data_IF_176079233748
#
_entry.id   IF_176079233748
#
_cell.length_a   1.000
_cell.length_b   1.000
_cell.length_c   1.000
_cell.angle_alpha   90.00
_cell.angle_beta   90.00
_cell.angle_gamma   90.00
#
_symmetry.space_group_name_H-M   'P 1'
#
loop_
_entity.id
_entity.type
_entity.pdbx_description
1 polymer ?
#
# COMPACT_ATOMS: atom_id res chain seq x y z
N UNK A 1 24.60 34.36 -16.71
CA UNK A 1 23.98 33.38 -16.41
C UNK A 1 24.02 32.78 -17.34
N UNK A 2 24.26 31.15 -16.86
CA UNK A 2 24.24 30.05 -17.78
C UNK A 2 23.09 29.34 -18.11
N UNK A 3 22.57 29.70 -19.27
CA UNK A 3 21.16 28.59 -19.75
C UNK A 3 21.57 28.13 -19.93
N UNK A 4 20.91 27.13 -19.24
CA UNK A 4 20.91 25.35 -18.68
C UNK A 4 20.25 25.08 -19.83
N UNK A 5 20.58 24.05 -20.52
CA UNK A 5 19.20 23.25 -21.68
C UNK A 5 18.10 22.81 -20.71
N UNK A 6 16.62 23.32 -21.31
CA UNK A 6 15.53 22.79 -20.48
C UNK A 6 15.18 21.33 -20.15
N UNK A 7 16.07 20.61 -21.02
CA UNK A 7 15.59 18.85 -20.64
C UNK A 7 16.44 19.12 -19.18
N UNK A 8 17.78 19.41 -19.63
CA UNK A 8 18.85 18.88 -18.09
C UNK A 8 17.95 19.80 -17.12
N UNK A 9 17.16 21.18 -16.74
CA UNK A 9 16.53 21.16 -15.53
C UNK A 9 15.34 20.85 -15.04
N UNK A 10 14.61 19.85 -16.46
CA UNK A 10 14.18 19.12 -15.99
C UNK A 10 14.24 17.83 -15.56
N UNK A 11 14.93 17.05 -15.95
CA UNK A 11 15.66 15.77 -15.43
C UNK A 11 16.32 16.32 -14.05
N UNK A 12 16.58 17.80 -13.83
CA UNK A 12 17.45 17.71 -11.96
C UNK A 12 15.94 17.95 -11.15
N UNK A 13 15.07 18.59 -11.75
CA UNK A 13 13.85 18.61 -10.69
C UNK A 13 13.37 16.95 -10.91
N UNK A 14 12.87 16.45 -11.69
CA UNK A 14 12.48 14.97 -11.51
C UNK A 14 13.56 14.03 -10.43
N UNK A 15 14.51 14.68 -10.37
CA UNK A 15 15.71 13.75 -9.73
C UNK A 15 15.59 13.84 -7.97
N UNK A 16 15.23 15.40 -8.12
CA UNK A 16 15.22 15.88 -6.82
C UNK A 16 13.51 15.32 -6.26
N UNK A 17 12.74 15.16 -7.02
CA UNK A 17 11.37 14.86 -6.88
C UNK A 17 11.25 13.16 -6.33
N UNK A 18 12.20 12.17 -6.78
CA UNK A 18 12.40 11.01 -6.49
C UNK A 18 13.28 10.21 -5.35
N UNK A 19 14.49 11.20 -5.04
CA UNK A 19 15.17 11.29 -3.96
C UNK A 19 14.50 10.73 -2.45
N UNK A 20 13.28 11.11 -2.30
CA UNK A 20 12.71 10.75 -1.21
C UNK A 20 12.35 9.13 -1.36
N UNK A 21 11.76 9.31 -2.53
CA UNK A 21 10.64 7.48 -2.75
C UNK A 21 12.26 6.54 -3.00
N UNK A 22 12.69 6.63 -3.32
CA UNK A 22 14.53 5.98 -4.00
C UNK A 22 15.28 5.94 -2.19
N UNK A 23 15.06 6.60 -1.72
CA UNK A 23 15.35 6.33 -0.22
C UNK A 23 14.26 5.28 0.75
N UNK A 24 12.95 5.24 0.29
CA UNK A 24 12.05 4.69 1.09
C UNK A 24 12.17 3.31 0.58
N UNK A 25 12.10 3.37 -0.80
CA UNK A 25 12.49 2.00 -1.27
C UNK A 25 13.21 1.21 -1.30
N UNK A 26 14.37 1.58 -0.27
CA UNK A 26 16.01 1.33 -0.21
C UNK A 26 15.16 0.76 1.39
N UNK A 27 14.59 1.68 2.03
CA UNK A 27 14.61 0.91 3.10
C UNK A 27 13.42 -0.09 3.64
N UNK A 28 12.58 0.35 2.76
CA UNK A 28 11.96 -1.24 2.69
C UNK A 28 12.21 -2.32 2.50
N UNK A 29 12.99 -2.20 1.25
CA UNK A 29 13.95 -3.28 0.83
C UNK A 29 14.88 -3.76 1.97
N UNK A 30 15.63 -2.98 2.85
CA UNK A 30 16.40 -3.76 3.59
C UNK A 30 15.46 -4.48 4.78
N UNK A 31 14.08 -3.58 5.22
CA UNK A 31 13.76 -4.05 6.32
C UNK A 31 12.74 -5.10 6.23
N UNK A 32 12.59 -5.90 4.53
CA UNK A 32 11.78 -6.77 4.21
C UNK A 32 12.78 -7.80 4.02
N UNK A 33 14.16 -7.51 3.90
CA UNK A 33 15.17 -8.86 3.43
C UNK A 33 15.65 -8.98 5.14
N UNK A 34 15.63 -8.30 6.16
CA UNK A 34 16.02 -8.58 7.42
C UNK A 34 14.41 -9.17 8.02
N UNK A 35 13.78 -9.42 7.35
CA UNK A 35 12.23 -10.19 7.94
C UNK A 35 12.24 -11.51 7.77
N UNK A 36 12.52 -12.63 8.66
CA UNK A 36 12.31 -13.69 8.63
C UNK A 36 11.27 -14.82 7.77
N UNK A 37 10.00 -13.90 8.74
CA UNK A 37 8.58 -14.00 9.17
C UNK A 37 7.62 -13.19 8.39
N UNK A 38 6.54 -13.07 7.67
CA UNK A 38 5.75 -12.35 7.67
C UNK A 38 5.29 -11.29 8.42
N UNK A 39 5.58 -10.16 8.14
CA UNK A 39 5.06 -8.91 9.09
C UNK A 39 3.86 -8.45 9.01
N UNK A 40 3.12 -7.88 10.22
CA UNK A 40 1.93 -7.34 10.23
C UNK A 40 2.08 -5.98 10.30
N UNK A 41 1.68 -5.07 9.74
CA UNK A 41 1.59 -3.97 9.84
C UNK A 41 0.13 -3.07 9.73
N UNK A 42 0.36 -2.04 10.76
CA UNK A 42 -0.89 -1.41 10.66
C UNK A 42 -0.83 0.08 9.48
N UNK A 43 -2.08 -0.07 8.66
CA UNK A 43 -2.20 0.38 7.70
C UNK A 43 -1.81 2.03 7.95
N UNK A 44 -1.57 2.96 8.90
CA UNK A 44 -1.46 3.77 9.21
C UNK A 44 0.05 3.93 8.94
N UNK A 45 1.31 3.35 9.48
CA UNK A 45 2.29 3.07 9.25
C UNK A 45 3.00 2.98 8.27
N UNK A 46 1.98 2.00 7.31
CA UNK A 46 2.33 1.69 5.94
C UNK A 46 2.29 3.20 4.84
N UNK A 47 1.26 3.78 5.43
CA UNK A 47 0.86 5.12 4.68
C UNK A 47 1.63 6.32 5.18
N UNK A 48 1.90 6.29 6.08
CA UNK A 48 2.81 7.62 6.38
C UNK A 48 4.63 7.26 5.89
N UNK A 49 5.04 6.21 6.02
CA UNK A 49 5.80 5.73 5.41
C UNK A 49 5.97 5.53 3.64
N UNK A 50 5.23 5.41 2.97
CA UNK A 50 4.60 5.84 1.50
C UNK A 50 4.52 7.77 1.50
N UNK A 51 4.05 8.14 2.29
CA UNK A 51 3.67 9.71 2.13
C UNK A 51 5.07 9.92 2.65
N UNK A 52 5.52 9.58 3.03
CA UNK A 52 7.32 10.14 3.17
C UNK A 52 8.08 9.92 2.34
N UNK A 53 7.40 9.12 1.49
CA UNK A 53 8.49 8.46 -0.17
C UNK A 53 7.82 9.33 -1.23
N UNK A 54 6.62 9.88 -0.93
CA UNK A 54 6.26 10.59 -2.29
C UNK A 54 6.23 11.99 -1.88
N UNK A 55 6.90 12.58 -0.64
CA UNK A 55 6.36 13.71 -0.18
C UNK A 55 7.56 14.85 -1.16
N UNK A 56 8.60 14.02 -1.96
CA UNK A 56 9.07 15.21 -2.99
C UNK A 56 8.40 15.26 -3.93
N UNK A 57 7.76 14.36 -4.45
CA UNK A 57 6.75 14.28 -5.31
C UNK A 57 5.47 15.86 -4.93
N UNK A 58 5.13 15.61 -4.14
CA UNK A 58 4.12 16.70 -3.27
C UNK A 58 4.62 17.81 -3.74
N UNK A 59 5.53 17.90 -2.47
CA UNK A 59 6.21 19.24 -2.00
C UNK A 59 7.11 20.09 -3.18
N UNK A 60 7.44 19.53 -4.55
CA UNK A 60 8.56 19.94 -5.41
C UNK A 60 7.73 19.44 -6.74
N UNK A 61 6.80 18.23 -6.98
CA UNK A 61 6.53 18.22 -8.10
C UNK A 61 5.55 18.66 -9.36
N UNK A 62 5.02 18.04 -10.23
CA UNK A 62 4.04 18.56 -11.27
C UNK A 62 2.54 19.30 -10.26
N UNK A 63 2.13 18.01 -9.22
CA UNK A 63 0.93 19.47 -8.65
C UNK A 63 1.25 20.66 -7.83
N UNK A 64 2.91 21.06 -7.69
CA UNK A 64 3.47 22.47 -7.28
C UNK A 64 3.29 23.15 -8.68
N UNK A 65 2.85 23.22 -10.25
CA UNK A 65 3.07 23.71 -11.28
C UNK A 65 1.72 24.41 -11.10
N UNK A 66 0.46 23.98 -10.72
CA UNK A 66 -0.40 24.88 -10.44
C UNK A 66 -0.51 26.25 -9.23
N UNK A 67 -0.25 25.91 -7.94
CA UNK A 67 0.79 26.96 -7.19
C UNK A 67 1.45 27.98 -7.85
N UNK A 68 2.23 27.68 -8.82
CA UNK A 68 3.20 28.09 -9.59
C UNK A 68 2.49 29.65 -10.74
N UNK A 69 1.39 29.08 -11.18
CA UNK A 69 0.77 29.92 -12.04
C UNK A 69 0.42 31.18 -10.93
N UNK A 70 0.23 30.66 -9.88
CA UNK A 70 -0.29 31.93 -8.60
C UNK A 70 1.18 33.20 -9.00
N UNK A 71 2.55 33.10 -9.12
CA UNK A 71 3.39 33.92 -9.35
C UNK A 71 3.16 35.05 -10.53
N UNK A 72 2.89 34.90 -11.22
CA UNK A 72 1.87 36.05 -12.22
C UNK A 72 1.38 37.28 -11.80
N UNK A 73 0.66 36.99 -10.21
CA UNK A 73 0.54 37.72 -9.62
C UNK A 73 0.82 38.41 -8.53
N UNK A 74 2.72 37.95 -8.37
CA UNK A 74 3.11 38.39 -7.79
C UNK A 74 3.50 37.41 -6.41
N UNK A 75 5.03 37.37 -6.06
CA UNK A 75 5.56 36.78 -5.10
C UNK A 75 4.68 36.30 -3.65
N UNK A 76 4.05 36.92 -3.37
CA UNK A 76 3.14 37.09 -2.08
C UNK A 76 2.09 36.19 -2.33
N UNK A 77 1.32 36.09 -3.42
CA UNK A 77 0.44 35.29 -3.70
C UNK A 77 0.71 34.18 -4.40
N UNK A 78 1.91 33.79 -4.47
CA UNK A 78 2.62 32.79 -4.41
C UNK A 78 3.04 31.94 -3.57
N UNK A 79 3.44 32.59 -2.30
CA UNK A 79 3.59 31.92 -0.79
C UNK A 79 2.31 31.74 -0.20
N UNK A 80 1.39 32.21 -0.65
CA UNK A 80 0.11 32.43 0.26
C UNK A 80 -0.78 31.05 -0.43
N UNK A 81 -0.59 31.03 -2.16
CA UNK A 81 -1.21 29.33 -2.60
C UNK A 81 -0.34 28.71 -2.42
N UNK A 82 1.13 28.59 -1.89
CA UNK A 82 1.67 27.39 -1.46
C UNK A 82 1.19 27.09 -0.30
N UNK A 83 1.42 27.74 0.53
CA UNK A 83 0.69 28.07 2.08
C UNK A 83 -0.71 27.02 2.38
N UNK A 84 -1.50 27.46 1.63
CA UNK A 84 -3.32 27.09 1.32
C UNK A 84 -2.75 25.13 0.46
N UNK A 85 -1.99 24.88 -0.34
CA UNK A 85 -1.85 23.76 -0.80
C UNK A 85 -1.26 22.71 -0.01
N UNK A 86 -0.37 23.56 0.63
CA UNK A 86 0.50 22.89 1.76
C UNK A 86 -0.76 22.20 2.66
N UNK A 87 -1.27 22.99 3.47
CA UNK A 87 -2.64 22.71 4.38
C UNK A 87 -3.34 21.73 3.67
N UNK A 88 -4.08 21.70 3.04
CA UNK A 88 -5.08 21.19 2.11
C UNK A 88 -4.31 20.07 1.92
N UNK A 89 -3.39 19.46 1.40
CA UNK A 89 -2.13 18.08 1.57
C UNK A 89 -1.85 17.33 2.72
N UNK A 90 -2.29 18.37 4.04
CA UNK A 90 -1.84 18.21 5.63
C UNK A 90 -3.27 17.58 5.46
N UNK A 91 -4.13 18.15 5.27
CA UNK A 91 -6.02 17.83 5.87
C UNK A 91 -6.28 16.65 4.87
N UNK A 92 -5.58 15.94 3.88
CA UNK A 92 -5.99 14.71 3.09
C UNK A 92 -5.12 14.07 3.83
N UNK A 93 -3.78 14.25 4.11
CA UNK A 93 -3.11 13.16 4.81
C UNK A 93 -3.48 12.72 6.30
N UNK A 94 -4.06 14.12 7.00
CA UNK A 94 -5.34 13.44 8.18
C UNK A 94 -6.35 12.71 7.85
N UNK A 95 -7.18 13.08 6.99
CA UNK A 95 -8.16 12.40 6.34
C UNK A 95 -7.98 10.46 5.60
N UNK A 96 -6.78 10.69 5.09
CA UNK A 96 -6.34 9.04 4.50
C UNK A 96 -5.75 8.29 5.96
N UNK A 97 -5.26 9.29 7.26
CA UNK A 97 -4.59 7.85 8.09
C UNK A 97 -5.71 8.02 9.15
N UNK A 98 -6.75 8.45 8.54
CA UNK A 98 -8.11 8.24 9.89
C UNK A 98 -8.61 7.60 9.27
N UNK A 99 -8.74 6.90 7.94
CA UNK A 99 -9.32 5.70 7.38
C UNK A 99 -8.71 4.40 7.23
N UNK A 100 -7.60 4.90 7.41
CA UNK A 100 -6.97 3.56 7.33
C UNK A 100 -6.20 2.86 8.92
N UNK A 101 -7.21 3.55 9.67
CA UNK A 101 -7.09 3.14 11.32
C UNK A 101 -7.66 1.87 11.64
N UNK A 102 -8.13 1.26 10.96
CA UNK A 102 -8.58 -0.21 10.87
C UNK A 102 -8.13 -0.83 9.62
N UNK A 103 -6.83 -0.58 8.62
CA UNK A 103 -6.61 -1.83 8.10
C UNK A 103 -4.91 -2.20 8.66
N UNK A 104 -5.15 -2.98 7.95
CA UNK A 104 -3.70 -3.82 8.13
C UNK A 104 -3.01 -4.64 7.21
N UNK A 105 -1.94 -4.91 7.16
CA UNK A 105 -1.56 -4.69 5.35
C UNK A 105 0.05 -6.17 6.33
N UNK A 106 0.05 -7.52 5.66
CA UNK A 106 0.97 -8.27 5.89
C UNK A 106 1.85 -7.95 5.03
N UNK A 107 2.48 -7.88 4.73
CA UNK A 107 3.50 -8.11 3.74
C UNK A 107 4.80 -9.72 3.63
N UNK A 108 4.79 -10.08 2.18
CA UNK A 108 5.96 -11.06 2.17
C UNK A 108 5.20 -12.03 2.41
N UNK A 109 3.79 -12.64 2.65
CA UNK A 109 2.95 -13.17 2.34
C UNK A 109 2.60 -14.31 1.59
N UNK A 110 2.90 -15.51 0.85
CA UNK A 110 2.14 -16.43 -0.51
C UNK A 110 0.75 -16.13 -0.29
N UNK A 111 -0.17 -15.88 -1.08
CA UNK A 111 -1.60 -15.91 -1.18
C UNK A 111 -2.10 -17.65 -0.62
N UNK A 112 -1.32 -18.37 -0.29
CA UNK A 112 -1.81 -19.85 -0.04
C UNK A 112 -1.32 -19.98 1.65
N UNK A 113 -0.46 -18.87 2.26
CA UNK A 113 -0.01 -19.45 3.74
C UNK A 113 -0.69 -18.23 4.15
N UNK A 114 -0.98 -17.39 3.80
CA UNK A 114 -2.60 -16.24 4.30
C UNK A 114 -3.67 -17.15 4.24
N UNK A 115 -3.67 -17.79 3.67
CA UNK A 115 -5.13 -18.65 3.53
C UNK A 115 -5.11 -19.64 4.43
N UNK A 116 -3.97 -20.16 4.63
CA UNK A 116 -3.84 -21.17 5.82
C UNK A 116 -3.72 -20.58 7.20
N UNK A 117 -3.02 -19.52 7.42
CA UNK A 117 -3.26 -18.68 8.96
C UNK A 117 -4.66 -18.21 8.57
N UNK A 118 -5.36 -17.87 7.91
CA UNK A 118 -6.54 -17.18 8.24
C UNK A 118 -8.01 -18.36 8.48
N UNK A 119 -8.13 -19.57 7.96
CA UNK A 119 -8.65 -20.46 8.31
C UNK A 119 -8.07 -21.27 9.55
N UNK A 120 -6.39 -21.14 10.22
CA UNK A 120 -6.24 -21.57 11.25
C UNK A 120 -6.78 -21.00 12.68
N UNK A 121 -6.65 -19.27 12.13
CA UNK A 121 -7.21 -18.05 13.11
C UNK A 121 -8.65 -18.74 13.51
N UNK A 122 -9.99 -18.81 11.88
CA UNK A 122 -11.02 -19.40 12.25
C UNK A 122 -11.19 -20.53 12.67
N UNK A 123 -10.16 -21.44 12.90
CA UNK A 123 -10.47 -22.63 13.85
C UNK A 123 -10.10 -22.50 15.18
N UNK A 124 -9.47 -21.74 15.50
CA UNK A 124 -8.91 -21.09 17.13
C UNK A 124 -10.29 -20.25 17.46
N UNK A 125 -10.51 -19.27 16.55
CA UNK A 125 -11.56 -18.45 17.39
C UNK A 125 -13.17 -18.98 17.07
N UNK A 126 -13.67 -20.13 16.54
CA UNK A 126 -14.92 -20.26 16.45
C UNK A 126 -14.67 -22.20 16.88
N UNK A 127 -14.59 -22.48 18.01
CA UNK A 127 -14.20 -23.71 18.46
C UNK A 127 -15.80 -24.44 18.94
N UNK A 128 -17.06 -23.46 18.76
CA UNK A 128 -18.25 -23.69 18.43
C UNK A 128 -18.96 -24.39 17.50
N UNK A 129 -19.08 -23.37 16.50
CA UNK A 129 -20.47 -23.81 15.35
C UNK A 129 -19.47 -23.46 13.93
N UNK A 130 -18.81 -23.97 13.40
CA UNK A 130 -18.45 -23.73 11.93
C UNK A 130 -19.60 -24.21 11.44
N UNK A 131 -21.17 -24.18 11.12
CA UNK A 131 -21.99 -23.87 10.41
C UNK A 131 -21.53 -22.94 9.41
N UNK A 132 -21.48 -23.49 8.03
CA UNK A 132 -21.49 -22.47 6.88
C UNK A 132 -22.36 -21.74 6.56
N UNK A 133 -22.58 -20.53 7.75
CA UNK A 133 -23.90 -19.61 7.06
C UNK A 133 -24.08 -19.90 5.65
N UNK A 134 -25.38 -20.13 5.51
CA UNK A 134 -25.69 -19.83 4.29
C UNK A 134 -25.39 -18.75 3.76
N UNK A 135 -25.11 -18.65 2.12
CA UNK A 135 -24.99 -16.99 1.07
C UNK A 135 -26.49 -16.23 1.96
N UNK A 136 -25.96 -15.66 2.71
CA UNK A 136 -26.77 -14.57 3.05
C UNK A 136 -27.20 -13.58 1.46
N UNK A 137 -28.15 -14.26 1.12
CA UNK A 137 -29.16 -13.27 0.10
C UNK A 137 -29.27 -12.00 0.32
N UNK A 138 -27.56 -11.33 0.00
CA UNK A 138 -28.53 -10.10 -0.51
C UNK A 138 -29.17 -9.83 -1.37
N UNK A 139 -30.23 -9.37 -0.83
CA UNK A 139 -31.45 -8.90 -1.80
C UNK A 139 -30.83 -8.18 -3.46
N UNK A 140 -31.33 -9.12 -4.01
CA UNK A 140 -30.68 -9.07 -5.52
C UNK A 140 -31.94 -8.37 -6.51
N UNK A 141 -32.31 -7.05 -5.83
CA UNK A 141 -32.75 -6.11 -6.94
C UNK A 141 -32.14 -5.52 -7.77
N UNK A 142 -31.47 -6.95 -8.74
CA UNK A 142 -30.65 -6.71 -9.83
C UNK A 142 -31.82 -7.53 -11.12
N UNK A 143 -32.45 -7.16 -12.36
CA UNK A 143 -32.77 -7.49 -12.93
C UNK A 143 -32.07 -8.58 -13.99
N UNK A 144 -32.96 -10.03 -13.52
CA UNK A 144 -32.53 -11.63 -14.29
C UNK A 144 -32.36 -10.70 -15.96
N UNK A 145 -30.59 -10.92 -16.33
CA UNK A 145 -30.40 -11.07 -18.01
C UNK A 145 -30.32 -12.58 -17.80
N UNK A 146 -31.11 -13.72 -18.62
CA UNK A 146 -30.80 -14.76 -18.62
C UNK A 146 -29.75 -14.94 -19.73
N UNK A 147 -28.54 -15.35 -18.41
CA UNK A 147 -27.42 -16.43 -19.68
C UNK A 147 -27.74 -17.84 -20.19
N UNK A 148 -27.68 -17.91 -21.24
CA UNK A 148 -27.84 -19.53 -21.31
C UNK A 148 -26.51 -19.78 -22.03
N UNK A 149 -26.18 -20.47 -21.21
CA UNK A 149 -24.88 -21.62 -21.04
C UNK A 149 -25.35 -22.85 -21.67
N UNK A 150 -25.32 -23.54 -23.07
CA UNK A 150 -25.39 -24.55 -23.33
C UNK A 150 -23.68 -25.25 -23.41
N UNK A 151 -22.66 -25.63 -22.58
CA UNK A 151 -21.65 -26.56 -22.89
C UNK A 151 -21.23 -27.43 -22.21
N UNK A 152 -20.41 -28.06 -22.51
CA UNK A 152 -20.50 -30.07 -22.31
C UNK A 152 -20.02 -30.63 -21.14
N UNK A 153 -20.36 -31.63 -20.52
CA UNK A 153 -19.69 -31.88 -19.28
C UNK A 153 -18.75 -32.69 -19.16
N UNK A 154 -17.38 -32.24 -19.44
CA UNK A 154 -15.98 -32.80 -19.65
C UNK A 154 -14.96 -32.73 -17.89
N UNK A 155 -15.32 -33.80 -17.09
CA UNK A 155 -15.13 -33.95 -16.19
C UNK A 155 -13.54 -34.15 -16.11
N UNK A 156 -12.65 -32.85 -15.85
CA UNK A 156 -11.55 -32.43 -15.15
C UNK A 156 -12.01 -32.33 -13.23
N UNK A 157 -11.62 -33.21 -12.68
CA UNK A 157 -11.60 -33.13 -11.27
C UNK A 157 -10.99 -31.88 -10.82
N UNK A 158 -12.40 -30.67 -10.86
CA UNK A 158 -12.02 -29.25 -10.50
C UNK A 158 -11.62 -29.73 -8.87
N UNK A 159 -10.43 -29.31 -8.67
CA UNK A 159 -9.62 -29.01 -7.41
C UNK A 159 -10.38 -27.89 -7.06
N UNK A 160 -10.89 -28.01 -6.12
CA UNK A 160 -11.62 -27.30 -5.16
C UNK A 160 -11.35 -26.08 -4.98
N UNK A 161 -11.29 -24.86 -5.95
CA UNK A 161 -10.54 -23.97 -5.49
C UNK A 161 -10.96 -23.45 -4.18
N UNK A 162 -9.98 -23.05 -3.11
CA UNK A 162 -10.49 -23.02 -1.66
C UNK A 162 -10.93 -21.11 -2.06
N UNK A 163 -11.74 -21.36 -2.44
CA UNK A 163 -12.21 -19.67 -2.44
C UNK A 163 -12.07 -19.09 -0.82
N UNK A 164 -11.07 -18.59 -0.11
CA UNK A 164 -11.11 -17.77 0.76
C UNK A 164 -12.45 -16.79 0.81
N UNK A 165 -13.30 -16.73 2.37
CA UNK A 165 -14.50 -15.52 1.97
C UNK A 165 -13.51 -14.41 2.51
N UNK A 166 -14.13 -13.24 1.68
CA UNK A 166 -13.85 -12.16 1.46
C UNK A 166 -14.00 -11.25 2.42
N UNK A 167 -14.77 -11.76 3.64
CA UNK A 167 -15.45 -11.30 4.35
C UNK A 167 -15.67 -12.81 5.40
N UNK A 168 -14.95 -12.65 7.14
CA UNK A 168 -14.88 -13.12 7.88
C UNK A 168 -16.14 -12.63 8.75
N UNK A 169 -17.12 -13.05 9.42
CA UNK A 169 -18.17 -12.87 10.39
C UNK A 169 -18.18 -13.17 11.71
N UNK A 170 -17.78 -13.10 12.51
CA UNK A 170 -17.96 -13.36 13.98
C UNK A 170 -19.18 -12.67 14.56
N UNK A 171 -20.18 -13.57 14.99
CA UNK A 171 -21.69 -13.07 15.34
C UNK A 171 -21.02 -12.66 17.00
N UNK A 172 -20.49 -13.33 17.63
CA UNK A 172 -20.90 -12.95 19.25
C UNK A 172 -19.73 -12.11 19.31
N UNK A 173 -19.06 -11.51 18.44
CA UNK A 173 -18.48 -10.68 18.76
C UNK A 173 -19.05 -9.35 18.34
N UNK A 174 -19.54 -9.48 17.17
CA UNK A 174 -20.44 -8.69 16.23
C UNK A 174 -19.00 -7.73 15.18
N UNK A 175 -18.18 -8.49 14.81
CA UNK A 175 -17.02 -8.31 14.59
C UNK A 175 -17.10 -8.65 12.94
N UNK A 176 -16.82 -7.74 11.89
CA UNK A 176 -16.87 -8.07 10.76
C UNK A 176 -15.10 -7.37 10.15
N UNK A 177 -14.41 -8.78 9.28
CA UNK A 177 -13.26 -8.76 8.66
C UNK A 177 -13.52 -9.01 7.32
N UNK A 178 -12.80 -7.62 6.37
CA UNK A 178 -12.86 -7.56 5.14
C UNK A 178 -11.24 -8.40 4.93
N UNK A 179 -11.11 -9.48 4.04
CA UNK A 179 -9.62 -9.62 3.54
C UNK A 179 -9.91 -9.48 2.11
N UNK A 180 -8.54 -8.78 1.69
CA UNK A 180 -7.99 -8.61 0.43
C UNK A 180 -6.39 -9.25 0.30
N UNK A 181 -6.72 -10.29 -0.58
CA UNK A 181 -4.48 -10.70 -1.00
C UNK A 181 -4.62 -10.59 -2.17
N UNK A 182 -3.45 -9.84 -2.40
CA UNK A 182 -3.31 -9.07 -3.47
C UNK A 182 -1.35 -10.19 -4.28
N UNK A 183 -1.71 -11.54 -4.58
CA UNK A 183 -0.83 -12.46 -4.90
C UNK A 183 0.18 -12.11 -5.69
N UNK A 184 0.16 -10.90 -6.49
CA UNK A 184 1.31 -9.67 -7.64
C UNK A 184 2.16 -8.98 -6.36
N UNK A 185 1.79 -8.27 -5.46
CA UNK A 185 2.19 -7.73 -4.64
C UNK A 185 2.80 -8.50 -3.11
N UNK A 186 2.35 -10.05 -2.97
CA UNK A 186 2.64 -10.60 -1.79
C UNK A 186 1.91 -9.89 -0.69
N UNK A 187 0.64 -9.61 -1.02
CA UNK A 187 0.86 -9.06 0.52
C UNK A 187 -1.26 -9.19 0.64
N UNK A 188 -1.47 -9.29 1.94
CA UNK A 188 -2.99 -9.74 2.35
C UNK A 188 -3.29 -8.57 3.22
N UNK A 189 -4.16 -7.96 2.87
CA UNK A 189 -4.89 -6.27 3.58
C UNK A 189 -5.91 -7.20 4.27
N UNK A 190 -6.40 -6.83 5.34
CA UNK A 190 -6.96 -6.87 6.39
C UNK A 190 -7.75 -5.15 7.06
N UNK A 191 -9.18 -5.43 6.82
CA UNK A 191 -9.97 -4.54 7.00
C UNK A 191 -11.09 -4.45 7.94
N UNK A 192 -11.09 -4.09 9.30
CA UNK A 192 -11.77 -3.93 10.16
C UNK A 192 -13.34 -3.20 9.79
N UNK A 193 -14.30 -3.48 9.47
CA UNK A 193 -15.62 -3.16 9.31
C UNK A 193 -16.47 -2.64 10.52
N UNK A 194 -16.26 -3.88 11.32
CA UNK A 194 -16.92 -3.85 12.55
C UNK A 194 -16.41 -4.44 13.52
N UNK A 195 -16.13 -4.14 15.01
CA UNK A 195 -15.78 -5.01 16.01
C UNK A 195 -15.33 -3.86 17.36
N UNK A 196 -14.67 -5.15 18.65
CA UNK A 196 -13.91 -4.21 19.56
C UNK A 196 -12.63 -4.34 19.29
N UNK A 197 -11.99 -3.02 19.48
CA UNK A 197 -10.16 -3.50 19.71
C UNK A 197 -9.76 -4.26 19.96
N UNK A 198 -10.03 -4.50 21.42
CA UNK A 198 -9.87 -5.56 22.14
C UNK A 198 -9.79 -7.32 21.15
N UNK A 199 -11.25 -7.25 20.71
CA UNK A 199 -10.96 -8.29 20.08
C UNK A 199 -10.16 -8.16 18.55
N UNK A 200 -10.10 -7.16 18.07
CA UNK A 200 -9.05 -6.59 16.84
C UNK A 200 -7.35 -7.24 17.31
N UNK A 201 -7.13 -6.99 18.59
CA UNK A 201 -5.74 -7.05 18.71
C UNK A 201 -5.85 -8.62 18.87
N UNK A 202 -6.50 -9.12 19.50
CA UNK A 202 -6.56 -10.36 19.89
C UNK A 202 -6.38 -11.35 18.60
N UNK A 203 -7.40 -11.12 17.46
CA UNK A 203 -7.32 -11.54 15.72
C UNK A 203 -5.70 -11.47 15.27
N UNK A 204 -5.61 -10.09 15.77
CA UNK A 204 -3.95 -9.63 15.22
C UNK A 204 -2.69 -10.62 15.71
N UNK A 205 -2.79 -10.69 16.97
CA UNK A 205 -1.49 -11.23 17.53
C UNK A 205 -1.82 -13.19 17.49
N UNK A 206 -3.00 -13.84 17.41
CA UNK A 206 -2.96 -15.10 16.77
C UNK A 206 -2.77 -15.22 15.21
N UNK A 207 -3.07 -14.47 14.95
CA UNK A 207 -2.58 -14.47 13.11
C UNK A 207 -1.38 -13.65 12.99
N UNK A 208 -0.66 -13.24 13.66
CA UNK A 208 0.88 -13.01 13.86
C UNK A 208 1.52 -13.87 14.45
N UNK A 209 1.08 -14.74 15.72
CA UNK A 209 1.97 -16.33 16.01
C UNK A 209 1.81 -17.62 14.58
N UNK A 210 0.19 -17.55 13.59
CA UNK A 210 0.33 -18.38 12.88
C UNK A 210 1.22 -17.79 11.63
N UNK A 211 1.61 -16.59 11.61
CA UNK A 211 2.47 -16.56 10.33
C UNK A 211 4.37 -16.47 10.98
N UNK A 212 4.13 -16.37 12.14
CA UNK A 212 5.71 -16.19 13.09
C UNK A 212 6.04 -17.49 12.42
N UNK A 213 5.20 -18.84 11.79
CA UNK A 213 5.68 -19.95 11.58
C UNK A 213 5.97 -20.36 9.92
N UNK A 214 5.85 -19.11 9.36
CA UNK A 214 6.10 -19.17 7.80
C UNK A 214 7.24 -18.57 7.27
N UNK A 215 7.79 -19.07 6.63
CA UNK A 215 8.80 -18.50 6.09
C UNK A 215 8.54 -17.15 5.09
N UNK A 216 8.97 -15.91 5.30
CA UNK A 216 9.24 -14.55 4.67
C UNK A 216 9.32 -14.72 2.94
N UNK A 217 8.06 -14.61 2.35
CA UNK A 217 8.39 -14.66 0.65
C UNK A 217 9.60 -13.38 0.10
N UNK A 218 10.53 -13.54 0.12
CA UNK A 218 11.70 -12.52 0.00
C UNK A 218 11.20 -11.83 -1.92
N UNK A 219 10.63 -12.71 -2.70
CA UNK A 219 10.21 -12.16 -3.94
C UNK A 219 10.48 -11.01 -5.03
N UNK A 220 10.21 -10.11 -3.97
CA UNK A 220 10.31 -8.58 -4.16
C UNK A 220 11.19 -7.92 -3.79
N UNK A 221 11.80 -8.02 -2.97
CA UNK A 221 13.13 -7.56 -2.05
C UNK A 221 14.51 -7.03 -3.44
N UNK A 222 14.63 -7.74 -4.39
CA UNK A 222 15.51 -7.48 -5.34
C UNK A 222 14.57 -5.92 -6.61
N UNK A 223 14.01 -6.37 -6.56
CA UNK A 223 13.26 -5.37 -7.28
C UNK A 223 13.27 -3.73 -6.53
N UNK A 224 12.77 -4.02 -5.79
CA UNK A 224 12.55 -2.59 -4.22
C UNK A 224 14.22 -2.23 -4.40
N UNK A 225 15.05 -2.86 -3.89
CA UNK A 225 16.95 -2.60 -4.08
C UNK A 225 16.95 -1.92 -5.21
N UNK A 226 16.51 -2.68 -6.68
CA UNK A 226 16.68 -2.64 -8.09
C UNK A 226 16.22 -0.73 -8.13
N UNK A 227 14.71 -0.91 -8.12
CA UNK A 227 14.17 0.52 -8.19
C UNK A 227 15.10 1.79 -7.20
N UNK A 228 15.30 1.21 -6.01
CA UNK A 228 15.57 2.22 -5.30
C UNK A 228 16.80 2.85 -5.36
N UNK A 229 18.04 2.01 -5.86
CA UNK A 229 19.23 1.97 -6.05
C UNK A 229 19.22 2.82 -7.30
N UNK A 230 18.29 2.72 -8.06
CA UNK A 230 18.44 3.49 -9.71
C UNK A 230 17.55 5.23 -9.25
N UNK A 231 16.42 5.11 -8.87
CA UNK A 231 16.07 6.59 -8.20
C UNK A 231 17.20 7.12 -7.36
N UNK A 232 18.01 6.66 -6.76
CA UNK A 232 18.83 7.47 -5.18
C UNK A 232 20.16 7.53 -6.26
N UNK A 233 20.20 6.78 -7.32
CA UNK A 233 21.58 6.58 -8.38
C UNK A 233 21.54 8.28 -8.91
N UNK A 234 20.29 7.99 -9.91
CA UNK A 234 20.11 9.66 -10.46
C UNK A 234 20.21 10.79 -10.05
N UNK A 235 19.08 10.41 -8.47
CA UNK A 235 19.25 11.54 -7.51
C UNK A 235 20.93 12.17 -7.56
N UNK A 236 21.51 11.12 -6.85
CA UNK A 236 23.11 11.49 -6.57
C UNK A 236 23.43 12.33 -7.60
N UNK A 237 23.09 11.34 -9.02
CA UNK A 237 23.89 11.99 -10.29
C UNK A 237 23.78 13.17 -10.16
N UNK A 238 22.69 13.92 -10.48
CA UNK A 238 22.35 14.97 -10.73
C UNK A 238 22.97 15.92 -9.79
N UNK A 239 22.57 15.56 -8.30
CA UNK A 239 23.13 16.94 -7.70
C UNK A 239 24.80 16.82 -7.88
N UNK A 240 25.25 15.83 -8.24
CA UNK A 240 26.75 16.13 -8.47
C UNK A 240 27.44 16.70 -9.98
N UNK A 241 26.52 16.77 -10.79
CA UNK A 241 26.07 17.61 -11.93
C UNK A 241 25.90 18.93 -11.75
N UNK A 242 25.38 19.02 -10.91
CA UNK A 242 24.73 20.40 -10.44
C UNK A 242 25.78 20.89 -9.90
N UNK A 243 26.87 20.21 -8.67
CA UNK A 243 27.48 21.30 -7.96
C UNK A 243 29.00 21.13 -8.68
N UNK A 244 29.30 20.25 -9.92
CA UNK A 244 30.18 20.89 -10.65
C UNK A 244 30.08 21.63 -11.76
N UNK A 245 28.92 22.09 -12.00
CA UNK A 245 28.22 23.45 -13.06
C UNK A 245 28.46 24.59 -12.15
N UNK A 246 28.09 24.17 -10.34
CA UNK A 246 27.99 25.26 -9.83
C UNK A 246 29.59 25.96 -9.71
N UNK A 247 30.51 24.99 -9.40
CA UNK A 247 32.05 25.09 -9.28
C UNK A 247 33.09 26.12 -10.29
N UNK A 248 32.80 25.73 -11.52
CA UNK A 248 32.90 25.49 -12.51
C UNK A 248 32.45 27.12 -13.19
N UNK A 249 31.40 27.96 -12.48
CA UNK A 249 30.84 29.39 -12.65
C UNK A 249 32.10 30.21 -11.94
N UNK A 250 32.57 31.29 -13.01
CA UNK A 250 33.88 32.59 -12.35
C UNK A 250 32.74 33.36 -12.10
#
# INVERSE_FOLDING_TARGET
MLILPDWLRYSLEWSVIGLPLGIYLLLLGIWQYRLSSPVLVSGQRDLLGLLLGLSGFFLVGPPTWLVYRLRWRGDEWYWVGYGVYVALLLLLMRWLLRRQRRTQVIYGVNAADAQQALAELAKHLSPGELTPSAPVGHGEDTSAIPVHDDAPQGGIASSASWRIPRRIYWPQQHALLEVAISPWLRTATLRWLQGNEDWQRIVEQTLQRCLAEKEADRTLVPILFLLGAILLGLGVFHVLIWLLLWWLRP
#
